data_IF_090729661637
#
_entry.id   IF_090729661637
#
_cell.length_a   1.000
_cell.length_b   1.000
_cell.length_c   1.000
_cell.angle_alpha   90.00
_cell.angle_beta   90.00
_cell.angle_gamma   90.00
#
_symmetry.space_group_name_H-M   'P 1'
#
loop_
_entity.id
_entity.type
_entity.pdbx_description
1 polymer ?
#
# COMPACT_ATOMS: atom_id res chain seq x y z
N UNK A 1 -2.42 3.80 2.50
CA UNK A 1 -3.03 2.61 2.93
C UNK A 1 -4.77 2.37 2.59
N UNK A 2 -5.60 1.69 1.76
CA UNK A 2 -6.98 1.42 1.18
C UNK A 2 -7.67 0.91 2.55
N UNK A 3 -8.79 1.19 2.37
CA UNK A 3 -9.60 -0.07 3.78
C UNK A 3 -9.06 -1.26 3.66
N UNK A 4 -9.08 -2.15 2.46
CA UNK A 4 -8.65 -3.32 2.14
C UNK A 4 -7.22 -3.73 3.02
N UNK A 5 -6.05 -2.89 2.80
CA UNK A 5 -5.10 -2.79 3.33
C UNK A 5 -4.74 -2.82 4.76
N UNK A 6 -5.92 -1.58 5.26
CA UNK A 6 -5.95 -1.82 6.82
C UNK A 6 -6.68 -3.14 7.36
N UNK A 7 -7.43 -3.64 6.55
CA UNK A 7 -7.93 -4.65 7.27
C UNK A 7 -6.79 -6.02 7.51
N UNK A 8 -6.10 -6.19 6.32
CA UNK A 8 -5.22 -6.91 6.09
C UNK A 8 -4.31 -6.54 6.80
N UNK A 9 -3.66 -5.75 6.85
CA UNK A 9 -3.14 -5.39 8.44
C UNK A 9 -3.36 -5.60 9.62
N UNK A 10 -4.61 -5.29 9.95
CA UNK A 10 -5.07 -5.65 11.65
C UNK A 10 -4.88 -7.19 11.31
N UNK A 11 -5.38 -8.10 10.25
CA UNK A 11 -5.65 -9.64 10.44
C UNK A 11 -3.72 -10.21 10.56
N UNK A 12 -3.10 -9.72 9.72
CA UNK A 12 -1.42 -10.54 9.79
C UNK A 12 -0.98 -9.92 11.42
N UNK A 13 -1.42 -9.46 11.77
CA UNK A 13 -1.39 -9.30 13.41
C UNK A 13 -2.34 -9.73 14.58
N UNK A 14 -2.60 -10.92 13.95
CA UNK A 14 -4.38 -11.64 14.52
C UNK A 14 -5.38 -11.07 15.95
N UNK A 15 -5.00 -9.74 15.36
CA UNK A 15 -5.93 -8.83 16.37
C UNK A 15 -7.36 -8.87 16.24
N UNK A 16 -8.37 -8.58 17.07
CA UNK A 16 -9.64 -8.00 17.10
C UNK A 16 -9.95 -6.83 16.23
N UNK A 17 -10.89 -6.16 16.37
CA UNK A 17 -11.18 -5.09 15.90
C UNK A 17 -10.58 -3.92 17.08
N UNK A 18 -10.99 -4.69 18.92
CA UNK A 18 -11.06 -3.71 19.60
C UNK A 18 -9.41 -3.60 20.34
N UNK A 19 -8.81 -4.86 19.93
CA UNK A 19 -7.33 -4.80 19.93
C UNK A 19 -6.32 -3.43 19.58
N UNK A 20 -6.76 -3.51 17.76
CA UNK A 20 -6.64 -2.74 17.22
C UNK A 20 -7.04 -1.26 17.58
N UNK A 21 -8.24 -0.88 18.09
CA UNK A 21 -8.61 0.26 18.41
C UNK A 21 -7.64 0.81 19.77
N UNK A 22 -7.14 -0.05 20.43
CA UNK A 22 -6.40 -0.17 22.02
C UNK A 22 -5.07 0.42 21.47
N UNK A 23 -4.20 -0.28 20.47
CA UNK A 23 -2.91 -0.21 20.37
C UNK A 23 -2.99 1.17 19.46
N UNK A 24 -4.08 1.56 18.68
CA UNK A 24 -3.97 2.91 18.10
C UNK A 24 -4.34 4.19 19.04
N UNK A 25 -4.61 3.66 20.16
CA UNK A 25 -5.34 4.53 20.97
C UNK A 25 -6.44 5.31 20.20
N UNK A 26 -7.55 4.97 19.63
CA UNK A 26 -8.61 4.99 19.08
C UNK A 26 -9.80 4.33 19.00
N UNK A 27 -11.37 4.84 18.94
CA UNK A 27 -12.29 4.25 19.38
C UNK A 27 -12.65 3.01 18.17
N UNK A 28 -13.41 1.53 18.84
CA UNK A 28 -13.44 0.86 18.02
C UNK A 28 -13.82 1.24 16.69
N UNK A 29 -14.88 2.30 16.84
CA UNK A 29 -15.88 2.67 15.65
C UNK A 29 -15.38 3.40 14.75
N UNK A 30 -14.02 4.03 14.65
CA UNK A 30 -13.02 4.53 13.84
C UNK A 30 -12.16 3.27 12.85
N UNK A 31 -12.08 2.07 13.88
CA UNK A 31 -11.64 1.00 12.93
C UNK A 31 -12.56 0.62 11.87
N UNK A 32 -13.94 0.63 12.35
CA UNK A 32 -14.91 0.14 11.53
C UNK A 32 -14.57 0.78 10.27
N UNK A 33 -14.93 2.52 10.09
CA UNK A 33 -14.86 3.55 9.27
C UNK A 33 -13.28 3.19 8.11
N UNK A 34 -12.48 2.39 8.84
CA UNK A 34 -11.75 2.49 8.36
C UNK A 34 -11.28 0.76 7.17
N UNK A 35 -12.16 -0.05 7.71
CA UNK A 35 -11.84 -0.88 7.25
C UNK A 35 -13.05 -0.98 6.15
N UNK A 36 -14.05 -0.59 6.22
CA UNK A 36 -15.17 0.22 5.48
C UNK A 36 -14.76 0.74 4.29
N UNK A 37 -14.11 1.81 4.92
CA UNK A 37 -13.61 3.23 3.94
C UNK A 37 -14.68 3.51 3.88
N UNK A 38 -15.86 3.73 5.14
CA UNK A 38 -17.15 4.80 5.01
C UNK A 38 -17.57 5.12 6.50
N UNK A 39 -18.41 6.52 6.12
CA UNK A 39 -19.00 6.88 7.80
C UNK A 39 -20.10 7.30 6.92
N UNK A 40 -21.11 7.29 7.43
CA UNK A 40 -22.71 7.31 7.43
C UNK A 40 -22.53 7.96 5.64
N UNK A 41 -22.14 6.78 4.45
CA UNK A 41 -22.28 6.75 3.22
C UNK A 41 -21.73 7.97 2.76
N UNK A 42 -20.50 8.21 3.53
CA UNK A 42 -19.24 9.24 2.84
C UNK A 42 -18.15 8.38 3.01
N UNK A 43 -17.42 8.65 1.75
CA UNK A 43 -16.21 7.87 1.94
C UNK A 43 -15.26 8.72 3.07
N UNK A 44 -14.69 7.58 3.53
CA UNK A 44 -13.31 7.89 4.78
C UNK A 44 -11.87 7.55 4.54
N UNK A 45 -11.01 8.27 4.57
CA UNK A 45 -9.88 7.79 4.31
C UNK A 45 -9.32 7.60 5.34
N UNK A 46 -7.90 6.97 4.99
CA UNK A 46 -7.17 6.70 6.74
C UNK A 46 -6.51 7.71 6.77
N UNK A 47 -6.34 8.80 8.04
CA UNK A 47 -5.22 9.61 8.01
C UNK A 47 -3.84 9.43 8.00
N UNK A 48 -2.90 10.65 7.59
CA UNK A 48 -1.33 10.19 7.37
C UNK A 48 -0.89 9.24 9.09
N UNK A 49 -1.57 9.73 10.05
CA UNK A 49 -0.70 9.49 11.65
C UNK A 49 -1.48 8.21 11.80
N UNK A 50 -2.58 7.75 11.57
CA UNK A 50 -3.19 6.52 11.59
C UNK A 50 -2.19 5.49 10.55
N UNK A 51 -1.60 5.83 9.46
CA UNK A 51 -0.45 4.85 8.24
C UNK A 51 0.52 4.73 8.84
N UNK A 52 1.01 5.46 9.49
CA UNK A 52 2.74 5.80 10.20
C UNK A 52 2.83 5.02 11.12
N UNK A 53 1.49 5.34 12.87
CA UNK A 53 0.86 4.11 13.85
C UNK A 53 0.75 2.60 13.28
N UNK A 54 0.16 2.31 12.04
CA UNK A 54 -0.10 0.96 11.69
C UNK A 54 1.24 0.53 11.42
N UNK A 55 2.30 0.98 10.39
CA UNK A 55 3.73 0.69 10.57
C UNK A 55 4.36 0.55 11.42
N UNK A 56 4.60 1.46 12.77
CA UNK A 56 5.28 1.81 13.81
C UNK A 56 4.72 -0.13 14.57
N UNK A 57 3.41 -0.42 14.54
CA UNK A 57 3.20 -1.25 15.08
C UNK A 57 3.55 -2.53 13.98
N UNK A 58 3.18 -2.80 13.17
CA UNK A 58 4.04 -3.70 12.25
C UNK A 58 5.23 -3.92 12.52
N UNK A 59 6.46 -2.94 12.59
CA UNK A 59 7.68 -2.86 13.18
C UNK A 59 7.81 -3.63 14.84
N UNK A 60 6.95 -3.20 15.08
CA UNK A 60 6.96 -3.82 16.77
C UNK A 60 7.26 -2.81 17.65
N UNK A 61 7.16 -1.39 17.11
CA UNK A 61 6.92 -0.20 18.43
C UNK A 61 5.35 -0.12 18.57
N UNK A 62 5.11 -0.39 20.17
CA UNK A 62 4.13 0.09 20.51
C UNK A 62 3.76 1.65 21.20
N UNK A 63 4.96 1.73 21.76
CA UNK A 63 5.31 3.18 22.30
C UNK A 63 6.08 3.74 22.22
N UNK A 64 6.09 5.42 22.04
CA UNK A 64 7.03 6.14 21.59
C UNK A 64 7.00 7.56 22.15
N UNK A 65 8.33 7.56 23.62
CA UNK A 65 7.95 8.34 24.62
C UNK A 65 8.39 10.20 23.63
N UNK A 66 9.51 9.74 22.36
CA UNK A 66 9.98 11.26 22.37
C UNK A 66 11.31 11.51 22.58
N UNK A 67 11.73 11.00 24.00
CA UNK A 67 12.98 11.04 24.66
C UNK A 67 14.28 10.81 23.99
N UNK A 68 14.15 9.83 23.34
CA UNK A 68 15.69 9.11 22.61
C UNK A 68 15.66 9.84 20.81
N UNK A 69 15.00 10.45 20.59
CA UNK A 69 15.16 11.03 18.97
C UNK A 69 16.02 11.88 18.57
N UNK A 70 16.92 10.72 18.76
CA UNK A 70 18.69 11.38 17.99
C UNK A 70 18.17 10.88 16.09
N UNK A 71 17.44 11.78 15.77
CA UNK A 71 17.38 11.26 14.18
C UNK A 71 18.47 12.28 13.77
N UNK A 72 19.62 11.28 13.73
CA UNK A 72 20.80 11.56 12.58
C UNK A 72 20.25 11.68 10.96
N UNK A 73 19.47 12.96 10.72
CA UNK A 73 18.69 12.81 9.36
C UNK A 73 20.39 13.45 8.64
N UNK A 74 20.87 12.42 8.10
CA UNK A 74 21.95 12.69 6.95
C UNK A 74 21.53 13.49 6.08
N UNK A 75 22.57 14.82 6.46
CA UNK A 75 22.54 15.47 5.44
C UNK A 75 22.90 15.27 4.28
N UNK A 76 22.60 15.24 3.17
CA UNK A 76 23.28 14.70 2.00
C UNK A 76 23.49 16.39 1.88
N UNK A 77 25.04 16.49 1.99
CA UNK A 77 25.68 17.31 1.53
C UNK A 77 25.88 16.97 -0.16
N UNK A 78 25.10 18.40 -0.69
CA UNK A 78 25.23 18.10 -2.44
C UNK A 78 26.35 17.91 -2.58
N UNK A 79 27.49 16.38 -3.13
CA UNK A 79 28.78 16.35 -3.48
C UNK A 79 28.32 17.62 -4.80
N UNK A 80 29.55 18.24 -4.89
CA UNK A 80 30.43 19.22 -6.07
C UNK A 80 30.13 17.87 -7.21
N UNK A 81 29.14 18.62 -7.96
CA UNK A 81 29.39 18.13 -9.30
C UNK A 81 30.46 18.74 -10.39
N UNK A 82 31.54 17.78 -10.19
CA UNK A 82 32.91 18.06 -11.02
C UNK A 82 32.48 18.02 -13.03
N UNK A 83 31.91 19.08 -13.54
CA UNK A 83 32.03 19.12 -14.82
C UNK A 83 33.04 18.25 -15.28
N UNK A 84 32.94 16.90 -15.97
CA UNK A 84 32.76 16.29 -16.44
C UNK A 84 33.13 16.56 -18.20
N UNK A 85 33.88 17.48 -18.25
CA UNK A 85 33.81 17.86 -20.09
C UNK A 85 33.97 16.71 -21.13
N UNK A 86 33.76 16.49 -22.39
CA UNK A 86 34.35 15.55 -23.05
C UNK A 86 34.60 14.39 -23.09
N UNK A 87 34.24 13.64 -23.79
CA UNK A 87 34.89 12.63 -25.37
C UNK A 87 33.31 11.67 -26.02
N UNK A 88 33.56 12.19 -27.13
CA UNK A 88 32.15 11.60 -28.27
C UNK A 88 32.35 10.01 -28.27
N UNK A 89 31.40 9.44 -28.49
CA UNK A 89 31.03 8.52 -29.47
C UNK A 89 29.80 7.87 -29.65
N UNK A 90 29.24 8.39 -31.11
CA UNK A 90 28.34 7.54 -31.48
C UNK A 90 28.46 6.02 -31.75
N UNK A 91 27.22 5.20 -31.64
CA UNK A 91 26.47 4.77 -32.61
C UNK A 91 25.38 4.19 -32.33
N UNK A 92 23.73 3.96 -32.66
CA UNK A 92 23.27 3.52 -34.43
C UNK A 92 23.54 1.77 -34.11
N UNK A 93 22.17 1.72 -34.12
CA UNK A 93 22.02 0.64 -34.79
C UNK A 93 19.86 0.06 -34.47
N UNK A 94 18.95 0.94 -35.32
CA UNK A 94 17.87 0.09 -35.39
C UNK A 94 17.25 -1.44 -35.85
N UNK A 95 16.08 -1.38 -36.29
CA UNK A 95 15.50 -2.75 -35.30
C UNK A 95 15.27 -3.81 -35.56
N UNK A 96 14.21 -4.40 -35.08
CA UNK A 96 12.59 -5.59 -35.71
C UNK A 96 13.30 -7.08 -35.38
N UNK A 97 12.12 -7.07 -35.46
CA UNK A 97 11.69 -9.06 -35.69
C UNK A 97 11.47 -9.64 -34.17
N UNK A 98 9.87 -10.75 -34.24
CA UNK A 98 9.01 -11.30 -35.42
C UNK A 98 7.82 -11.85 -34.37
N UNK A 99 6.87 -11.74 -34.90
CA UNK A 99 6.18 -12.78 -34.78
C UNK A 99 5.39 -13.60 -33.47
N UNK A 100 4.28 -13.23 -33.42
CA UNK A 100 2.80 -14.07 -33.56
C UNK A 100 2.90 -15.12 -33.19
N UNK A 101 1.94 -15.65 -32.36
CA UNK A 101 0.65 -16.88 -32.44
C UNK A 101 -0.74 -16.74 -31.67
N UNK A 102 -1.53 -16.29 -32.55
CA UNK A 102 -3.30 -16.75 -32.04
C UNK A 102 -3.26 -18.18 -31.73
N UNK A 103 -4.27 -18.24 -30.79
CA UNK A 103 -4.88 -18.99 -30.66
C UNK A 103 -6.28 -18.67 -29.85
N UNK A 104 -7.47 -19.76 -31.02
CA UNK A 104 -8.64 -19.19 -30.70
C UNK A 104 -9.10 -20.39 -30.05
N UNK A 105 -10.63 -19.99 -28.97
CA UNK A 105 -11.13 -20.99 -28.15
C UNK A 105 -12.21 -20.57 -27.72
N UNK A 106 -13.60 -20.38 -28.32
CA UNK A 106 -14.72 -21.69 -28.16
C UNK A 106 -14.54 -21.98 -27.20
N UNK A 107 -16.34 -21.78 -26.61
CA UNK A 107 -17.60 -22.17 -26.55
C UNK A 107 -18.25 -21.84 -25.62
N UNK A 108 -19.60 -21.42 -25.58
CA UNK A 108 -21.28 -21.67 -25.84
C UNK A 108 -21.57 -22.66 -24.34
N UNK A 109 -22.75 -22.85 -23.39
CA UNK A 109 -24.10 -21.46 -23.80
C UNK A 109 -24.61 -22.23 -22.56
N UNK A 110 -25.90 -21.75 -22.51
CA UNK A 110 -27.23 -22.04 -21.76
C UNK A 110 -26.65 -22.85 -20.04
N UNK A 111 -27.81 -22.01 -18.54
CA UNK A 111 -29.10 -21.60 -18.87
C UNK A 111 -29.56 -22.07 -17.32
N UNK A 112 -30.26 -21.40 -16.93
CA UNK A 112 -30.93 -20.95 -15.53
C UNK A 112 -31.96 -22.09 -15.45
N UNK A 113 -31.76 -22.56 -13.97
CA UNK A 113 -32.92 -23.07 -13.50
C UNK A 113 -33.64 -22.83 -12.32
N UNK A 114 -34.70 -22.54 -12.07
CA UNK A 114 -34.92 -21.69 -10.13
C UNK A 114 -35.38 -23.39 -9.41
N UNK A 115 -36.36 -22.81 -8.53
CA UNK A 115 -37.18 -23.70 -7.68
C UNK A 115 -36.48 -24.62 -6.69
N UNK A 116 -37.19 -24.89 -5.58
CA UNK A 116 -38.28 -24.53 -4.65
C UNK A 116 -38.04 -25.23 -3.17
N UNK A 117 -38.67 -24.66 -2.35
CA UNK A 117 -39.74 -23.99 -1.53
C UNK A 117 -39.52 -23.61 -0.31
#
# INVERSE_FOLDING_TARGET
MSAGQFRAWRKSLGMKQKDAADALGLKKRLIQYYETGERDGKKVEIPLSVRLACYAISTGIADFDGKDVIVSLRTTTPETVTETGSEDAQATATPAETAETDETGTETQDGPAPFAS
#
